data_IF_958337674143
#
_entry.id   IF_958337674143
#
_cell.length_a   1.000
_cell.length_b   1.000
_cell.length_c   1.000
_cell.angle_alpha   90.00
_cell.angle_beta   90.00
_cell.angle_gamma   90.00
#
_symmetry.space_group_name_H-M   'P 1'
#
loop_
_entity.id
_entity.type
_entity.pdbx_description
1 polymer ?
#
# COMPACT_ATOMS: atom_id res chain seq x y z
N UNK A 1 -19.20 -7.27 -16.86
CA UNK A 1 -17.88 -6.61 -16.12
C UNK A 1 -18.11 -6.81 -14.29
N UNK A 2 -16.99 -7.06 -14.08
CA UNK A 2 -16.64 -7.83 -12.43
C UNK A 2 -17.42 -6.37 -11.77
N UNK A 3 -18.08 -6.40 -10.52
CA UNK A 3 -18.25 -5.53 -9.43
C UNK A 3 -17.68 -5.56 -8.16
N UNK A 4 -17.34 -4.58 -7.51
CA UNK A 4 -16.36 -4.43 -6.21
C UNK A 4 -17.62 -4.42 -5.02
N UNK A 5 -17.48 -4.90 -4.20
CA UNK A 5 -18.21 -4.12 -2.62
C UNK A 5 -17.35 -4.31 -1.70
N UNK A 6 -17.84 -3.45 -0.62
CA UNK A 6 -16.89 -3.28 0.49
C UNK A 6 -18.17 -4.05 1.75
N UNK A 7 -17.48 -4.83 2.00
CA UNK A 7 -17.98 -5.38 3.35
C UNK A 7 -17.58 -5.40 5.04
N UNK A 8 -18.27 -5.35 5.93
CA UNK A 8 -17.78 -5.15 7.81
C UNK A 8 -18.68 -6.79 7.72
N UNK A 9 -17.79 -7.73 8.35
CA UNK A 9 -18.09 -8.56 9.06
C UNK A 9 -17.63 -8.23 10.69
N UNK A 10 -18.80 -7.91 11.39
CA UNK A 10 -18.52 -8.03 12.69
C UNK A 10 -17.84 -9.44 13.77
N UNK A 11 -17.61 -8.87 14.27
CA UNK A 11 -16.41 -9.66 15.63
C UNK A 11 -17.79 -10.80 16.37
N UNK A 12 -17.36 -12.04 16.85
CA UNK A 12 -18.24 -12.98 17.23
C UNK A 12 -18.17 -12.59 19.16
N UNK A 13 -16.98 -11.81 19.17
CA UNK A 13 -16.64 -11.58 20.28
C UNK A 13 -17.25 -10.09 20.35
N UNK A 14 -17.84 -9.57 21.74
CA UNK A 14 -18.34 -8.42 22.08
C UNK A 14 -17.61 -7.24 22.23
N UNK A 15 -17.36 -6.39 22.01
CA UNK A 15 -16.61 -5.47 22.13
C UNK A 15 -14.91 -5.28 21.24
N UNK A 16 -14.95 -6.26 20.33
CA UNK A 16 -14.08 -6.48 19.71
C UNK A 16 -14.19 -6.07 18.54
N UNK A 17 -13.28 -5.49 17.43
CA UNK A 17 -13.17 -5.23 16.24
C UNK A 17 -13.30 -6.05 14.93
N UNK A 18 -14.29 -5.59 14.59
CA UNK A 18 -14.56 -6.73 13.18
C UNK A 18 -13.80 -6.35 12.03
N UNK A 19 -14.45 -7.18 10.53
CA UNK A 19 -13.12 -7.17 9.59
C UNK A 19 -13.73 -6.58 8.67
N UNK A 20 -12.92 -6.21 7.40
CA UNK A 20 -13.55 -5.26 6.17
C UNK A 20 -12.96 -6.73 5.34
N UNK A 21 -13.71 -6.50 4.26
CA UNK A 21 -13.41 -7.51 3.16
C UNK A 21 -13.94 -6.97 1.69
N UNK A 22 -13.08 -6.91 0.74
CA UNK A 22 -13.70 -7.09 -0.56
C UNK A 22 -14.82 -8.02 -1.21
N UNK A 23 -15.90 -7.78 -1.51
CA UNK A 23 -16.90 -9.09 -2.49
C UNK A 23 -16.45 -8.51 -3.72
N UNK A 24 -15.92 -9.37 -4.25
CA UNK A 24 -16.15 -9.16 -5.77
C UNK A 24 -17.11 -9.99 -6.84
N UNK A 25 -17.63 -9.86 -7.74
CA UNK A 25 -18.84 -10.92 -8.10
C UNK A 25 -18.24 -10.67 -9.58
N UNK A 26 -18.38 -11.40 -10.05
CA UNK A 26 -17.94 -11.72 -11.55
C UNK A 26 -19.02 -12.98 -12.11
N UNK A 27 -19.59 -12.68 -13.08
CA UNK A 27 -20.82 -13.86 -13.66
C UNK A 27 -21.84 -14.36 -12.21
N UNK A 28 -22.57 -13.53 -11.69
CA UNK A 28 -23.24 -14.54 -10.88
C UNK A 28 -21.98 -15.27 -9.87
N UNK A 29 -20.73 -15.55 -9.93
CA UNK A 29 -19.99 -15.68 -8.81
C UNK A 29 -19.20 -14.93 -7.62
N UNK A 30 -19.33 -15.50 -6.67
CA UNK A 30 -19.19 -14.17 -5.79
C UNK A 30 -17.71 -14.60 -4.92
N UNK A 31 -16.82 -13.77 -4.58
CA UNK A 31 -15.73 -14.33 -4.17
C UNK A 31 -15.33 -13.10 -3.17
N UNK A 32 -14.63 -13.13 -1.82
CA UNK A 32 -14.48 -12.93 -0.67
C UNK A 32 -12.73 -12.60 -0.83
N UNK A 33 -12.37 -11.02 -0.63
CA UNK A 33 -11.05 -11.12 -0.48
C UNK A 33 -10.77 -10.41 0.71
N UNK A 34 -10.12 -10.96 1.95
CA UNK A 34 -9.85 -10.48 3.16
C UNK A 34 -8.76 -9.76 3.20
N UNK A 35 -9.20 -7.97 3.96
CA UNK A 35 -8.33 -7.18 4.34
C UNK A 35 -7.82 -7.65 6.02
N UNK A 36 -7.09 -6.57 6.07
CA UNK A 36 -5.66 -6.36 7.52
C UNK A 36 -7.11 -5.47 8.05
N UNK A 37 -7.84 -5.28 7.91
CA UNK A 37 -8.27 -3.60 8.39
C UNK A 37 -9.31 -3.91 8.87
N UNK A 38 -9.23 -3.51 10.65
CA UNK A 38 -10.07 -3.38 11.43
C UNK A 38 -11.03 -2.69 12.47
N UNK A 39 -12.43 -2.80 11.80
CA UNK A 39 -12.68 -1.39 13.05
C UNK A 39 -14.12 -1.91 13.71
N UNK A 40 -14.47 -1.31 14.90
CA UNK A 40 -15.97 -1.37 15.28
C UNK A 40 -16.77 -1.27 14.19
N UNK A 41 -18.17 -1.97 14.60
CA UNK A 41 -19.28 -2.06 14.07
C UNK A 41 -19.50 -0.57 13.82
N UNK A 42 -19.78 0.12 15.09
CA UNK A 42 -20.03 1.76 14.69
C UNK A 42 -19.31 2.85 13.88
N UNK A 43 -18.53 1.74 13.90
CA UNK A 43 -17.45 3.22 12.46
C UNK A 43 -17.55 2.71 11.11
N UNK A 44 -18.71 2.08 11.04
CA UNK A 44 -19.10 1.23 9.40
C UNK A 44 -20.55 1.93 8.67
N UNK A 45 -20.40 2.80 7.86
CA UNK A 45 -22.06 3.09 7.50
C UNK A 45 -22.23 1.57 6.13
N UNK A 46 -23.37 1.36 6.02
CA UNK A 46 -23.42 -0.11 5.52
C UNK A 46 -24.51 -0.04 4.17
N UNK A 47 -24.57 0.98 4.26
CA UNK A 47 -25.48 1.97 3.29
C UNK A 47 -24.43 2.48 2.25
N UNK A 48 -23.79 3.13 2.37
CA UNK A 48 -22.91 3.96 1.95
C UNK A 48 -21.27 3.02 1.55
N UNK A 49 -21.45 1.57 2.18
CA UNK A 49 -20.33 1.37 2.15
C UNK A 49 -18.80 1.39 2.47
N UNK A 50 -18.98 2.45 3.25
CA UNK A 50 -17.96 3.83 3.68
C UNK A 50 -17.36 3.30 4.99
N UNK A 51 -16.04 4.03 5.76
CA UNK A 51 -16.07 3.95 7.13
C UNK A 51 -15.93 5.63 7.52
N UNK A 52 -16.84 6.06 8.49
CA UNK A 52 -17.36 6.68 9.50
C UNK A 52 -16.38 7.42 10.04
N UNK A 53 -15.55 8.28 9.57
CA UNK A 53 -14.22 8.93 10.20
C UNK A 53 -14.43 9.90 11.35
N UNK A 54 -14.84 9.39 12.58
CA UNK A 54 -15.13 10.89 13.62
C UNK A 54 -14.96 10.16 14.98
N UNK A 55 -14.97 10.89 16.12
CA UNK A 55 -14.35 10.35 17.60
C UNK A 55 -12.92 9.99 17.87
N UNK A 56 -12.30 9.55 18.87
CA UNK A 56 -11.19 9.62 19.56
C UNK A 56 -9.99 8.88 18.21
N UNK A 57 -10.49 7.87 17.33
CA UNK A 57 -9.98 6.87 16.37
C UNK A 57 -9.89 7.76 15.06
N UNK A 58 -10.46 8.71 15.16
CA UNK A 58 -9.97 9.47 13.55
C UNK A 58 -8.92 9.11 12.88
N UNK A 59 -8.06 9.26 13.78
CA UNK A 59 -6.61 9.35 12.55
C UNK A 59 -6.22 7.81 11.79
N UNK A 60 -7.01 6.66 12.85
CA UNK A 60 -6.61 5.26 12.62
C UNK A 60 -7.76 5.07 11.89
N UNK A 61 -9.15 5.54 11.46
CA UNK A 61 -10.18 5.35 10.76
C UNK A 61 -9.68 6.17 9.17
N UNK A 62 -8.65 7.42 9.38
CA UNK A 62 -8.75 7.87 8.17
C UNK A 62 -8.05 6.87 7.35
N UNK A 63 -6.68 6.67 8.18
CA UNK A 63 -5.61 5.77 7.20
C UNK A 63 -6.51 4.88 6.79
N UNK A 64 -7.05 3.56 7.43
CA UNK A 64 -8.70 2.70 7.29
C UNK A 64 -9.16 3.14 5.86
N UNK A 65 -9.91 4.12 5.82
CA UNK A 65 -10.72 4.96 4.92
C UNK A 65 -9.81 5.07 3.42
N UNK A 66 -8.48 5.35 3.34
CA UNK A 66 -7.86 5.84 2.74
C UNK A 66 -7.43 4.09 1.88
N UNK A 67 -6.57 3.60 2.58
CA UNK A 67 -6.03 2.04 2.10
C UNK A 67 -6.95 1.13 1.18
N UNK A 68 -8.31 1.72 2.06
CA UNK A 68 -9.38 0.74 1.38
C UNK A 68 -10.03 1.69 -0.04
N UNK A 69 -9.85 2.44 -0.27
CA UNK A 69 -9.83 3.65 -1.24
C UNK A 69 -8.83 3.25 -2.39
N UNK A 70 -7.41 2.87 -1.96
CA UNK A 70 -6.29 2.48 -2.67
C UNK A 70 -6.74 0.63 -3.57
N UNK A 71 -6.77 0.28 -2.03
CA UNK A 71 -7.20 -1.09 -2.69
C UNK A 71 -8.12 -1.17 -3.93
N UNK A 72 -9.30 -0.60 -3.60
CA UNK A 72 -10.41 -0.41 -4.15
C UNK A 72 -9.50 -0.01 -5.91
N UNK A 73 -9.30 1.19 -5.77
CA UNK A 73 -8.47 1.69 -7.13
C UNK A 73 -7.64 0.57 -8.03
N UNK A 74 -6.99 -0.23 -7.18
CA UNK A 74 -6.19 -1.24 -7.66
C UNK A 74 -6.82 -2.26 -8.52
N UNK A 75 -8.12 -2.54 -7.26
CA UNK A 75 -8.99 -4.24 -8.14
C UNK A 75 -9.91 -3.58 -9.13
N UNK A 76 -9.94 -2.15 -9.28
CA UNK A 76 -10.95 -1.26 -10.30
C UNK A 76 -9.48 -1.78 -11.68
N UNK A 77 -8.54 -1.31 -11.48
CA UNK A 77 -7.25 -1.44 -12.07
C UNK A 77 -7.28 -2.61 -12.82
N UNK A 78 -7.08 -3.82 -12.17
CA UNK A 78 -7.03 -5.35 -11.79
C UNK A 78 -8.31 -5.45 -13.06
N UNK A 79 -9.66 -5.38 -12.81
CA UNK A 79 -10.17 -5.41 -13.59
C UNK A 79 -10.25 -5.00 -15.11
N UNK A 80 -10.66 -3.75 -15.22
CA UNK A 80 -9.80 -2.96 -16.68
C UNK A 80 -8.90 -3.80 -17.32
N UNK A 81 -7.69 -4.15 -16.93
CA UNK A 81 -6.81 -4.86 -17.22
C UNK A 81 -7.04 -5.79 -18.01
N UNK A 82 -7.59 -6.96 -17.21
CA UNK A 82 -8.84 -8.52 -17.73
C UNK A 82 -9.26 -8.35 -19.10
N UNK A 83 -10.09 -7.15 -18.85
CA UNK A 83 -10.90 -6.79 -19.60
C UNK A 83 -10.42 -6.03 -20.85
N UNK A 84 -9.02 -5.93 -20.92
CA UNK A 84 -8.61 -5.24 -22.05
C UNK A 84 -7.78 -6.13 -22.77
N UNK A 85 -7.53 -7.24 -22.21
CA UNK A 85 -7.28 -8.61 -22.82
C UNK A 85 -7.72 -9.69 -23.55
N UNK A 86 -9.44 -9.26 -23.39
CA UNK A 86 -10.84 -9.67 -23.95
C UNK A 86 -10.72 -11.17 -24.01
N UNK A 87 -10.02 -12.16 -22.76
CA UNK A 87 -10.05 -13.09 -22.32
C UNK A 87 -11.46 -13.27 -21.52
N UNK A 88 -12.00 -14.23 -21.19
CA UNK A 88 -13.14 -14.62 -20.44
C UNK A 88 -12.09 -14.62 -19.04
N UNK A 89 -12.66 -14.09 -17.96
CA UNK A 89 -11.67 -14.21 -16.47
C UNK A 89 -12.78 -14.23 -15.59
N UNK A 90 -12.40 -14.83 -14.36
CA UNK A 90 -13.16 -15.48 -13.30
C UNK A 90 -12.78 -14.21 -11.69
N UNK A 91 -13.60 -14.18 -10.92
CA UNK A 91 -13.23 -13.12 -9.66
C UNK A 91 -12.22 -13.45 -9.00
N UNK A 92 -11.50 -15.11 -9.14
CA UNK A 92 -10.16 -15.60 -8.62
C UNK A 92 -9.16 -14.60 -9.40
N UNK A 93 -9.02 -14.65 -10.70
CA UNK A 93 -8.01 -14.35 -12.25
C UNK A 93 -7.78 -12.61 -11.39
N UNK A 94 -9.39 -11.85 -10.63
CA UNK A 94 -9.15 -10.64 -10.48
C UNK A 94 -8.35 -10.63 -8.75
N UNK A 95 -8.84 -11.24 -8.17
CA UNK A 95 -7.64 -11.34 -6.65
C UNK A 95 -6.42 -11.82 -7.08
N UNK A 96 -5.73 -12.92 -7.88
CA UNK A 96 -4.38 -13.01 -8.11
C UNK A 96 -3.73 -11.93 -9.17
N UNK A 97 -4.66 -11.15 -9.77
CA UNK A 97 -3.81 -9.91 -9.90
C UNK A 97 -3.69 -8.85 -8.90
N UNK A 98 -4.71 -8.53 -8.65
CA UNK A 98 -4.20 -7.31 -7.52
C UNK A 98 -3.64 -7.75 -6.51
N UNK A 99 -3.20 -9.21 -6.30
CA UNK A 99 -2.16 -9.76 -4.99
C UNK A 99 -0.71 -9.78 -5.86
N UNK A 100 -0.54 -10.01 -7.49
CA UNK A 100 0.52 -9.83 -8.10
C UNK A 100 1.09 -7.75 -8.33
N UNK A 101 -0.54 -7.29 -8.37
CA UNK A 101 0.08 -5.94 -8.91
C UNK A 101 0.41 -4.92 -7.41
N UNK A 102 -0.24 -5.34 -6.21
CA UNK A 102 0.07 -4.78 -4.76
C UNK A 102 1.44 -5.40 -4.20
N UNK A 103 2.07 -6.48 -4.73
CA UNK A 103 3.33 -6.45 -4.39
C UNK A 103 4.17 -5.90 -5.52
N UNK A 104 3.95 -5.80 -6.48
CA UNK A 104 5.24 -5.19 -7.68
C UNK A 104 5.10 -3.17 -6.86
N UNK A 105 3.85 -3.43 -6.92
CA UNK A 105 3.51 -1.43 -5.91
C UNK A 105 4.48 -1.33 -4.59
N UNK A 106 4.43 -2.26 -3.82
CA UNK A 106 4.85 -2.05 -2.48
C UNK A 106 6.17 -0.99 -2.76
N UNK A 107 6.53 -0.42 -1.93
CA UNK A 107 7.94 0.00 -1.97
C UNK A 107 9.00 -0.56 -1.10
N UNK A 108 8.84 -1.80 -0.09
CA UNK A 108 9.85 -2.52 0.39
C UNK A 108 10.22 -3.42 -0.78
N UNK A 109 9.12 -4.13 -1.24
CA UNK A 109 9.24 -5.19 -2.39
C UNK A 109 10.06 -4.66 -3.34
N UNK A 110 9.87 -3.48 -4.08
CA UNK A 110 10.19 -2.34 -5.19
C UNK A 110 11.83 -2.37 -5.24
N UNK A 111 11.91 -1.79 -3.98
CA UNK A 111 13.46 -1.45 -3.12
C UNK A 111 14.47 -2.66 -2.93
N UNK A 112 13.31 -3.26 -2.64
CA UNK A 112 14.56 -4.80 -2.53
C UNK A 112 14.79 -5.38 -3.69
N UNK A 113 14.10 -5.73 -5.27
CA UNK A 113 14.13 -5.74 -6.33
C UNK A 113 15.41 -5.04 -7.17
N UNK A 114 15.16 -3.70 -6.01
CA UNK A 114 16.42 -2.69 -6.81
C UNK A 114 17.32 -2.70 -6.23
N UNK A 115 17.89 -3.08 -5.08
CA UNK A 115 19.26 -3.55 -4.33
C UNK A 115 19.55 -5.07 -5.03
N UNK A 116 18.76 -5.88 -5.35
CA UNK A 116 19.04 -7.42 -6.02
C UNK A 116 20.12 -6.84 -7.21
N UNK A 117 19.26 -5.90 -8.11
CA UNK A 117 19.66 -5.96 -9.62
C UNK A 117 20.76 -4.74 -9.29
N UNK A 118 21.01 -4.29 -8.36
CA UNK A 118 22.25 -3.65 -8.53
C UNK A 118 23.86 -4.06 -7.77
N UNK A 119 23.53 -5.60 -6.97
CA UNK A 119 24.41 -6.59 -6.38
C UNK A 119 24.47 -7.01 -7.58
N UNK A 120 23.63 -7.86 -8.67
CA UNK A 120 23.84 -8.63 -10.29
C UNK A 120 24.90 -6.94 -11.10
N UNK A 121 24.73 -5.96 -11.11
CA UNK A 121 25.55 -5.26 -11.63
C UNK A 121 26.72 -4.80 -10.97
N UNK A 122 27.33 -5.56 -10.09
CA UNK A 122 28.47 -5.68 -9.21
C UNK A 122 28.42 -4.32 -9.08
N UNK A 123 27.61 -3.32 -8.45
CA UNK A 123 27.72 -2.24 -7.50
C UNK A 123 27.26 -2.40 -6.41
N UNK A 124 28.29 -3.10 -5.46
CA UNK A 124 28.17 -3.72 -4.26
C UNK A 124 27.38 -2.37 -3.13
N UNK A 125 28.85 -1.39 -3.12
CA UNK A 125 28.70 -0.68 -2.12
C UNK A 125 27.03 0.34 -1.96
N UNK A 126 27.00 0.26 -3.44
CA UNK A 126 25.64 0.93 -3.71
C UNK A 126 24.51 0.27 -3.46
N UNK A 127 24.47 -1.19 -3.12
CA UNK A 127 23.32 -2.45 -2.81
C UNK A 127 23.53 -1.57 -1.50
N UNK A 128 24.71 -2.39 -0.41
CA UNK A 128 24.58 -1.75 0.87
C UNK A 128 23.85 -0.65 1.49
N UNK A 129 24.25 0.65 0.26
CA UNK A 129 23.70 1.86 0.88
C UNK A 129 22.11 1.85 0.77
N UNK A 130 21.66 1.23 -0.28
CA UNK A 130 20.15 1.24 -0.66
C UNK A 130 19.48 0.21 0.45
N UNK A 131 20.20 -0.98 1.26
CA UNK A 131 19.98 -1.83 2.03
C UNK A 131 19.91 -1.02 3.43
N UNK A 132 20.53 -0.23 3.66
CA UNK A 132 20.69 0.84 5.14
C UNK A 132 19.66 1.32 5.04
N UNK A 133 19.55 2.69 4.15
CA UNK A 133 18.22 3.04 3.96
C UNK A 133 16.97 2.40 3.79
N UNK A 134 16.68 1.22 3.42
CA UNK A 134 15.70 0.62 3.55
C UNK A 134 15.18 -0.09 4.82
N UNK A 135 16.36 -0.52 5.13
CA UNK A 135 16.29 -0.81 6.96
C UNK A 135 15.58 0.56 8.27
N UNK A 136 16.68 1.48 7.69
CA UNK A 136 15.68 2.47 8.66
C UNK A 136 14.16 3.06 8.41
N UNK A 137 14.14 3.17 6.95
CA UNK A 137 12.92 3.22 6.65
C UNK A 137 11.49 2.16 7.12
N UNK A 138 12.26 1.28 7.37
CA UNK A 138 11.56 -0.05 7.88
C UNK A 138 11.36 -0.45 9.41
N UNK A 139 12.26 0.37 10.05
CA UNK A 139 11.89 0.73 11.15
C UNK A 139 11.11 1.86 11.81
N UNK A 140 11.10 2.96 10.90
CA UNK A 140 9.87 3.92 11.31
C UNK A 140 8.89 3.51 10.97
N UNK A 141 8.73 2.51 9.96
CA UNK A 141 7.04 2.14 9.80
C UNK A 141 6.53 1.36 10.58
N UNK A 142 7.68 0.44 11.59
CA UNK A 142 7.52 -0.47 12.35
C UNK A 142 6.98 -1.97 11.79
N UNK A 143 7.50 -2.02 10.61
CA UNK A 143 7.91 -2.68 9.34
C UNK A 143 6.79 -3.24 8.64
N UNK A 144 5.64 -2.24 8.49
CA UNK A 144 4.56 -1.89 7.98
C UNK A 144 4.72 -1.45 6.50
N UNK A 145 4.91 -2.12 5.48
CA UNK A 145 5.27 -1.86 4.13
C UNK A 145 4.00 -0.79 3.16
N UNK A 146 4.22 0.42 2.37
CA UNK A 146 3.68 1.20 2.32
C UNK A 146 3.93 1.53 0.71
N UNK A 147 2.80 1.49 0.13
CA UNK A 147 2.46 1.57 -1.40
C UNK A 147 2.58 2.51 -1.66
N UNK A 148 3.57 2.52 -3.04
CA UNK A 148 4.38 3.47 -4.04
C UNK A 148 3.66 4.62 -3.96
N UNK A 149 2.32 4.43 -4.58
CA UNK A 149 1.15 5.92 -4.70
C UNK A 149 0.83 5.93 -3.26
N UNK A 150 1.40 6.11 -2.05
CA UNK A 150 1.15 6.13 -0.81
C UNK A 150 2.42 7.17 -0.14
N UNK A 151 3.10 7.19 -0.94
CA UNK A 151 4.40 7.91 -0.65
C UNK A 151 3.99 9.32 -1.09
N UNK A 152 3.81 9.75 -0.08
CA UNK A 152 3.47 11.45 0.00
C UNK A 152 4.35 12.33 1.07
N UNK A 153 4.54 13.89 0.45
CA UNK A 153 5.53 14.82 1.53
C UNK A 153 5.15 14.65 2.84
N UNK A 154 3.99 14.04 3.45
CA UNK A 154 3.97 14.39 4.84
C UNK A 154 4.70 13.32 5.15
N UNK A 155 4.24 11.69 4.80
CA UNK A 155 5.16 10.76 4.72
C UNK A 155 6.48 10.97 5.24
N UNK A 156 7.22 11.78 4.22
CA UNK A 156 8.57 12.12 3.98
C UNK A 156 8.82 12.97 5.20
N UNK A 157 8.46 14.14 5.31
CA UNK A 157 8.45 15.04 6.15
C UNK A 157 8.23 14.27 7.65
N UNK A 158 7.85 13.36 8.16
CA UNK A 158 7.26 12.60 9.34
C UNK A 158 8.66 11.79 9.12
N UNK A 159 9.22 10.98 8.52
CA UNK A 159 10.70 10.03 8.57
C UNK A 159 11.83 11.07 8.83
N UNK A 160 11.79 11.90 8.18
CA UNK A 160 13.04 13.11 8.27
C UNK A 160 13.25 13.81 9.91
N UNK A 161 11.84 13.80 10.46
CA UNK A 161 11.24 14.38 11.87
C UNK A 161 11.95 13.13 12.74
N UNK A 162 12.03 12.03 12.50
CA UNK A 162 11.72 10.81 13.14
C UNK A 162 13.48 10.69 12.83
N UNK A 163 14.34 10.62 11.65
CA UNK A 163 15.65 10.94 11.79
C UNK A 163 16.68 11.74 12.87
N UNK A 164 15.88 12.69 12.74
CA UNK A 164 16.36 13.88 13.24
C UNK A 164 16.27 13.83 14.91
N UNK A 165 14.79 13.33 15.49
CA UNK A 165 15.10 12.86 16.76
C UNK A 165 15.41 11.75 17.41
N UNK A 166 16.10 10.96 16.44
CA UNK A 166 17.02 9.48 16.64
C UNK A 166 18.38 9.97 16.61
N UNK A 167 18.26 11.30 16.15
CA UNK A 167 20.00 12.16 16.38
C UNK A 167 20.76 11.50 15.28
N UNK A 168 19.57 11.20 14.09
CA UNK A 168 20.98 10.63 12.81
C UNK A 168 21.49 12.04 12.39
N UNK A 169 22.74 11.80 12.00
CA UNK A 169 23.51 12.91 10.98
C UNK A 169 22.78 13.98 10.08
N UNK A 170 22.56 15.18 9.78
CA UNK A 170 21.99 15.77 8.43
C UNK A 170 22.72 15.27 7.34
N UNK A 171 23.88 15.17 7.24
CA UNK A 171 24.19 14.18 6.10
C UNK A 171 23.93 12.94 5.92
N UNK A 172 23.24 12.04 6.49
CA UNK A 172 23.15 10.50 6.68
C UNK A 172 21.47 10.82 6.40
N UNK A 173 20.78 11.69 7.12
CA UNK A 173 19.56 12.15 6.68
C UNK A 173 18.85 12.48 5.04
N UNK A 174 19.57 13.27 4.81
CA UNK A 174 19.87 14.21 3.15
C UNK A 174 20.31 12.97 2.28
N UNK A 175 21.11 11.89 2.77
CA UNK A 175 21.65 10.76 1.92
C UNK A 175 20.23 9.95 1.73
N UNK A 176 19.59 9.45 2.85
CA UNK A 176 18.81 8.42 3.17
C UNK A 176 17.14 9.27 2.21
N UNK A 177 17.36 10.40 2.40
CA UNK A 177 16.31 10.64 1.49
C UNK A 177 16.26 10.87 0.18
N UNK A 178 17.53 10.92 -0.44
CA UNK A 178 18.24 11.11 -1.75
C UNK A 178 17.80 9.57 -2.58
N UNK A 179 18.10 8.42 -1.20
CA UNK A 179 17.44 7.02 -1.98
C UNK A 179 16.47 6.91 -1.96
N UNK A 180 15.51 7.18 -1.50
CA UNK A 180 14.44 7.35 -1.30
C UNK A 180 13.68 7.60 -2.92
N UNK A 181 13.96 8.99 -3.11
CA UNK A 181 13.55 9.89 -3.98
C UNK A 181 14.02 9.23 -5.48
N UNK A 182 15.21 8.87 -5.96
CA UNK A 182 15.67 7.70 -6.54
C UNK A 182 15.25 6.61 -6.96
N UNK A 183 14.63 5.66 -5.71
CA UNK A 183 14.00 4.46 -6.22
C UNK A 183 12.24 4.93 -6.50
N UNK A 184 11.54 6.42 -5.76
CA UNK A 184 10.65 6.79 -6.22
C UNK A 184 10.59 7.12 -7.67
N UNK A 185 11.61 7.78 -7.89
CA UNK A 185 11.61 8.22 -9.71
C UNK A 185 11.49 6.89 -10.54
N UNK A 186 12.49 6.09 -10.53
CA UNK A 186 12.95 4.75 -11.20
C UNK A 186 11.14 3.83 -11.03
N UNK A 187 10.17 3.82 -9.77
CA UNK A 187 9.15 3.67 -9.85
C UNK A 187 8.18 4.14 -10.42
N UNK A 188 8.46 5.31 -10.79
CA UNK A 188 7.59 6.71 -11.71
C UNK A 188 7.96 6.13 -13.27
N UNK A 189 9.34 5.76 -13.68
CA UNK A 189 9.85 5.57 -14.88
C UNK A 189 9.29 4.20 -15.33
N UNK A 190 8.60 3.12 -14.45
CA UNK A 190 8.38 2.07 -14.60
C UNK A 190 7.25 1.96 -14.41
N UNK A 191 6.27 2.90 -14.52
CA UNK A 191 5.09 3.07 -14.80
C UNK A 191 4.20 2.55 -13.17
N UNK A 192 4.84 1.96 -12.49
CA UNK A 192 4.70 1.34 -11.19
C UNK A 192 3.27 2.52 -10.18
N UNK A 193 4.06 3.92 -10.37
CA UNK A 193 2.99 4.62 -9.67
C UNK A 193 3.26 6.27 -10.54
N UNK A 194 2.63 7.02 -10.04
CA UNK A 194 1.98 8.26 -11.05
C UNK A 194 3.21 9.32 -10.35
N UNK A 195 3.65 10.62 -10.60
CA UNK A 195 4.60 11.54 -10.85
C UNK A 195 4.21 12.53 -9.60
N UNK A 196 4.12 12.51 -8.11
CA UNK A 196 3.10 13.62 -6.98
C UNK A 196 4.60 14.31 -6.60
N UNK A 197 5.66 13.99 -6.59
CA UNK A 197 6.63 15.22 -6.26
C UNK A 197 6.67 14.61 -4.45
N UNK A 198 6.89 14.10 -3.69
CA UNK A 198 6.63 13.62 -2.46
C UNK A 198 7.95 14.37 -1.73
N UNK A 199 8.67 14.67 -2.68
CA UNK A 199 10.81 14.37 -2.32
C UNK A 199 10.61 16.42 -2.10
#
# INVERSE_FOLDING_TARGET
MASIKIKFRPSTVEGKEGSLYFQIIQNRIIRQMNTEYKIYAQEWESQMECVIVSGPRTNILCGVAERLKWDRTRLEKAIRQLEMERRRYSADDVIALFHRLTKETSLFSFMHSVIVQLKQLGKIRTSETYTATLKSFMEFRDGQDVPLDGIESDLMLLYEACLKKKGVRMNTTSFYMRILRAVYNRAVEKGLTEQRYPF
#
